data_IF_482656792708
#
_entry.id   IF_482656792708
#
_cell.length_a   1.000
_cell.length_b   1.000
_cell.length_c   1.000
_cell.angle_alpha   90.00
_cell.angle_beta   90.00
_cell.angle_gamma   90.00
#
_symmetry.space_group_name_H-M   'P 1'
#
loop_
_entity.id
_entity.type
_entity.pdbx_description
1 polymer ?
#
# COMPACT_ATOMS: atom_id res chain seq x y z
N UNK A 1 -16.26 7.85 23.29
CA UNK A 1 -17.15 8.06 21.91
C UNK A 1 -15.98 8.94 21.34
N UNK A 2 -15.90 8.90 19.99
CA UNK A 2 -15.53 9.81 18.55
C UNK A 2 -16.48 11.21 19.09
N UNK A 3 -15.86 12.08 19.35
CA UNK A 3 -16.78 13.56 19.30
C UNK A 3 -17.01 13.69 17.74
N UNK A 4 -18.43 14.48 17.71
CA UNK A 4 -18.94 14.73 16.11
C UNK A 4 -18.04 15.15 15.28
N UNK A 5 -16.76 15.39 15.66
CA UNK A 5 -16.10 15.95 14.96
C UNK A 5 -14.94 15.92 14.11
N UNK A 6 -14.76 14.47 14.73
CA UNK A 6 -13.80 13.44 14.32
C UNK A 6 -14.45 12.59 13.11
N UNK A 7 -15.95 11.94 13.64
CA UNK A 7 -16.77 11.59 12.18
C UNK A 7 -17.07 12.24 11.29
N UNK A 8 -16.72 13.65 11.17
CA UNK A 8 -17.03 14.28 9.91
C UNK A 8 -15.51 13.89 9.02
N UNK A 9 -14.39 14.46 9.62
CA UNK A 9 -13.42 14.00 9.18
C UNK A 9 -12.67 12.63 8.43
N UNK A 10 -13.42 11.81 9.61
CA UNK A 10 -13.52 9.85 8.90
C UNK A 10 -14.23 9.88 7.46
N UNK A 11 -14.88 10.98 7.71
CA UNK A 11 -15.88 10.21 6.55
C UNK A 11 -15.73 11.32 5.38
N UNK A 12 -14.44 12.15 5.15
CA UNK A 12 -13.97 13.15 4.19
C UNK A 12 -12.99 12.04 4.08
N UNK A 13 -12.11 11.28 4.78
CA UNK A 13 -11.39 10.26 4.08
C UNK A 13 -11.77 9.12 3.44
N UNK A 14 -12.90 8.75 3.83
CA UNK A 14 -13.59 7.38 3.36
C UNK A 14 -14.15 7.50 2.08
N UNK A 15 -14.16 8.73 1.56
CA UNK A 15 -14.68 9.75 -0.12
C UNK A 15 -13.62 10.03 -0.56
N UNK A 16 -12.54 10.16 -0.12
CA UNK A 16 -11.30 11.03 -0.86
C UNK A 16 -10.52 10.01 -1.92
N UNK A 17 -10.35 10.68 -2.77
CA UNK A 17 -9.97 9.95 -4.16
C UNK A 17 -8.35 10.38 -3.74
N UNK A 18 -7.47 9.49 -4.34
CA UNK A 18 -5.91 9.99 -4.81
C UNK A 18 -5.77 11.41 -5.42
N UNK A 19 -4.90 12.30 -4.87
CA UNK A 19 -4.70 13.52 -5.61
C UNK A 19 -3.31 13.47 -5.78
N UNK A 20 -2.65 14.24 -6.87
CA UNK A 20 -1.10 13.82 -6.46
C UNK A 20 -0.35 14.98 -5.96
N UNK A 21 -1.69 15.70 -5.25
CA UNK A 21 -0.19 16.87 -4.06
C UNK A 21 0.29 15.84 -2.94
N UNK A 22 -0.57 14.97 -2.79
CA UNK A 22 -0.52 14.19 -1.29
C UNK A 22 0.79 13.73 -1.30
N UNK A 23 1.74 13.23 -2.53
CA UNK A 23 2.93 13.29 -2.48
C UNK A 23 3.88 14.24 -1.19
N UNK A 24 3.27 15.17 -1.09
CA UNK A 24 3.95 16.19 -0.88
C UNK A 24 3.19 16.82 0.48
N UNK A 25 2.46 16.06 0.85
CA UNK A 25 1.98 16.35 2.76
C UNK A 25 2.17 15.45 3.78
N UNK A 26 2.18 16.43 4.59
CA UNK A 26 2.69 16.05 5.76
C UNK A 26 1.58 15.43 6.71
N UNK A 27 0.02 15.28 6.31
CA UNK A 27 -0.81 14.53 6.67
C UNK A 27 -0.52 12.94 6.94
N UNK A 28 -0.35 12.09 7.67
CA UNK A 28 -0.01 10.84 7.90
C UNK A 28 -1.58 9.65 6.69
N UNK A 29 -2.72 10.51 7.08
CA UNK A 29 -3.55 10.14 6.37
C UNK A 29 -3.25 10.13 4.39
N UNK A 30 -3.33 11.62 4.24
CA UNK A 30 -2.66 11.69 2.70
C UNK A 30 -1.63 11.03 2.19
N UNK A 31 -0.15 10.93 3.33
CA UNK A 31 0.74 10.06 2.80
C UNK A 31 0.26 8.48 2.23
N UNK A 32 -0.54 7.80 3.45
CA UNK A 32 -0.99 6.30 2.81
C UNK A 32 -1.91 6.47 1.74
N UNK A 33 -2.23 7.45 1.31
CA UNK A 33 -3.06 7.00 0.19
C UNK A 33 -2.09 7.72 -0.52
N UNK A 34 -1.44 8.11 -0.91
CA UNK A 34 -0.28 8.25 -2.08
C UNK A 34 0.54 7.03 -1.67
N UNK A 35 1.14 6.30 -0.80
CA UNK A 35 1.94 5.03 -0.43
C UNK A 35 1.18 3.92 -1.04
N UNK A 36 -0.28 4.14 -1.23
CA UNK A 36 -1.45 2.97 -1.53
C UNK A 36 -1.27 3.02 -3.27
N UNK A 37 -1.21 4.53 -3.50
CA UNK A 37 -1.43 4.82 -4.81
C UNK A 37 0.02 4.35 -5.82
N UNK A 38 1.10 4.63 -5.40
CA UNK A 38 2.38 4.07 -6.00
C UNK A 38 2.29 3.05 -5.49
N UNK A 39 2.48 1.73 -4.49
CA UNK A 39 2.28 0.66 -4.74
C UNK A 39 1.38 -0.17 -5.77
N UNK A 40 0.08 -0.19 -5.94
CA UNK A 40 -0.54 -0.21 -6.90
C UNK A 40 -0.40 -0.03 -9.09
N UNK A 41 0.42 1.64 -8.73
CA UNK A 41 1.09 2.06 -9.98
C UNK A 41 1.89 0.81 -10.27
N UNK A 42 2.84 0.59 -9.48
CA UNK A 42 4.16 -0.11 -9.19
C UNK A 42 3.79 -1.53 -9.73
N UNK A 43 3.06 -1.78 -9.11
CA UNK A 43 2.43 -3.40 -9.71
C UNK A 43 2.36 -3.35 -11.00
N UNK A 44 1.24 -2.78 -11.64
CA UNK A 44 0.60 -1.88 -12.68
C UNK A 44 1.62 -2.04 -14.02
N UNK A 45 2.75 -0.86 -13.72
CA UNK A 45 3.68 -0.74 -14.28
C UNK A 45 5.02 -2.06 -14.83
N UNK A 46 5.49 -2.54 -13.77
CA UNK A 46 6.61 -3.58 -13.45
C UNK A 46 6.20 -4.57 -13.01
N UNK A 47 4.80 -4.99 -12.74
CA UNK A 47 4.76 -6.67 -12.64
C UNK A 47 4.26 -6.51 -10.76
N UNK A 48 4.25 -7.88 -10.53
CA UNK A 48 4.49 -8.94 -8.85
C UNK A 48 6.18 -8.28 -9.22
N UNK A 49 6.62 -7.85 -7.87
CA UNK A 49 7.85 -7.91 -6.79
C UNK A 49 7.97 -9.06 -6.25
N UNK A 50 8.48 -10.54 -7.26
CA UNK A 50 8.86 -11.48 -6.40
C UNK A 50 9.54 -11.44 -5.27
N UNK A 51 9.18 -12.27 -3.89
CA UNK A 51 9.98 -12.55 -3.08
C UNK A 51 11.18 -13.43 -3.22
N UNK A 52 12.39 -13.39 -3.54
CA UNK A 52 13.51 -13.72 -4.05
C UNK A 52 14.22 -13.41 -3.05
N UNK A 53 14.98 -14.98 -2.62
CA UNK A 53 16.15 -14.93 -1.40
C UNK A 53 17.36 -14.55 -1.96
N UNK A 54 18.46 -14.63 -2.11
CA UNK A 54 19.79 -14.62 -2.33
C UNK A 54 20.34 -15.52 -1.35
N UNK A 55 21.04 -17.01 -1.99
CA UNK A 55 21.85 -17.56 -0.84
C UNK A 55 23.21 -17.04 -1.42
N UNK A 56 24.15 -17.80 -0.17
CA UNK A 56 25.20 -17.39 0.10
C UNK A 56 26.15 -18.08 -1.00
N UNK A 57 26.04 -18.55 -2.02
CA UNK A 57 26.33 -19.11 -3.14
C UNK A 57 25.78 -18.54 -4.19
N UNK A 58 25.09 -17.35 -4.07
CA UNK A 58 24.73 -16.52 -5.43
C UNK A 58 23.76 -17.20 -5.98
N UNK A 59 22.89 -17.74 -5.34
CA UNK A 59 21.91 -18.55 -6.47
C UNK A 59 20.75 -17.65 -5.15
N UNK A 60 19.49 -17.19 -6.77
CA UNK A 60 18.49 -16.93 -6.20
C UNK A 60 17.15 -17.75 -6.22
N UNK A 61 16.66 -17.93 -5.17
CA UNK A 61 15.39 -18.96 -5.03
C UNK A 61 14.02 -17.96 -4.43
N UNK A 62 13.36 -18.72 -5.47
CA UNK A 62 11.97 -17.86 -5.62
C UNK A 62 11.11 -18.29 -4.41
N UNK A 63 10.80 -17.11 -3.40
CA UNK A 63 9.70 -17.74 -1.99
C UNK A 63 8.51 -18.12 -3.17
N UNK A 64 7.87 -19.77 -2.43
CA UNK A 64 6.86 -20.27 -3.05
C UNK A 64 5.63 -19.95 -2.49
N UNK A 65 4.59 -18.87 -3.02
CA UNK A 65 3.66 -18.67 -2.24
C UNK A 65 2.88 -19.72 -1.79
N UNK A 66 2.73 -19.56 -0.36
CA UNK A 66 1.39 -20.36 0.41
C UNK A 66 -0.16 -19.84 0.14
N UNK A 67 -0.35 -20.48 -0.69
CA UNK A 67 -1.84 -20.26 -1.07
C UNK A 67 -2.64 -20.85 0.28
N UNK A 68 -2.99 -19.31 0.97
CA UNK A 68 -4.26 -19.63 2.07
C UNK A 68 -5.61 -20.34 1.57
N UNK A 69 -5.13 -21.51 2.06
CA UNK A 69 -6.56 -22.40 1.47
C UNK A 69 -7.54 -22.05 2.60
N UNK A 70 -8.78 -21.53 2.01
CA UNK A 70 -9.75 -20.78 2.83
C UNK A 70 -10.40 -22.28 2.88
N UNK A 71 -10.33 -22.61 4.55
CA UNK A 71 -10.74 -23.28 5.10
C UNK A 71 -12.74 -22.97 5.02
#
# INVERSE_FOLDING_TARGET
MLEKKDRKKATEVAGSFFHPSYYHNSNPLASGIATTHEQVSDVYAEGEIGAVVEQENGKEEQIPREDNKTE
#
